data_IF_455213950915
#
_entry.id   IF_455213950915
#
_cell.length_a   1.000
_cell.length_b   1.000
_cell.length_c   1.000
_cell.angle_alpha   90.00
_cell.angle_beta   90.00
_cell.angle_gamma   90.00
#
_symmetry.space_group_name_H-M   'P 1'
#
loop_
_entity.id
_entity.type
_entity.pdbx_description
1 polymer ?
#
# COMPACT_ATOMS: atom_id res chain seq x y z
N UNK A 1 -1.43 15.54 -13.92
CA UNK A 1 0.00 15.89 -14.78
C UNK A 1 0.30 14.38 -15.35
N UNK A 2 0.11 13.67 -16.53
CA UNK A 2 0.71 12.54 -16.67
C UNK A 2 1.98 13.06 -17.25
N UNK A 3 3.11 12.53 -16.46
CA UNK A 3 4.12 12.73 -16.75
C UNK A 3 4.71 11.13 -16.87
N UNK A 4 3.83 10.14 -17.01
CA UNK A 4 4.45 8.51 -17.43
C UNK A 4 3.51 8.19 -18.43
N UNK A 5 4.19 7.05 -19.27
CA UNK A 5 3.36 6.46 -20.37
C UNK A 5 4.13 5.61 -21.12
N UNK A 6 3.93 4.78 -21.67
CA UNK A 6 4.13 3.48 -22.27
C UNK A 6 5.06 4.18 -24.17
N UNK A 7 6.11 4.09 -23.93
CA UNK A 7 7.33 4.39 -25.07
C UNK A 7 7.24 3.06 -26.04
N UNK A 8 6.82 3.04 -27.26
CA UNK A 8 7.22 2.11 -28.37
C UNK A 8 5.90 0.89 -28.27
N UNK A 9 5.91 -0.24 -29.01
CA UNK A 9 4.99 -1.18 -28.96
C UNK A 9 5.54 -2.19 -29.02
N UNK A 10 4.26 -3.51 -29.05
CA UNK A 10 5.01 -4.80 -28.58
C UNK A 10 5.78 -5.08 -27.45
N UNK A 11 6.69 -6.24 -27.95
CA UNK A 11 7.81 -6.30 -27.23
C UNK A 11 8.40 -5.35 -26.85
N UNK A 12 9.51 -4.01 -27.50
CA UNK A 12 9.67 -3.06 -27.26
C UNK A 12 9.05 -2.30 -26.12
N UNK A 13 7.63 -2.72 -25.79
CA UNK A 13 6.84 -1.54 -25.34
C UNK A 13 7.64 -1.12 -23.41
N UNK A 14 8.32 -0.08 -23.14
CA UNK A 14 8.73 0.30 -21.85
C UNK A 14 7.86 1.28 -21.09
N UNK A 15 7.69 1.40 -20.15
CA UNK A 15 7.37 2.46 -18.99
C UNK A 15 8.16 3.30 -18.94
N UNK A 16 7.88 4.76 -19.07
CA UNK A 16 8.98 6.00 -19.50
C UNK A 16 8.42 6.78 -18.51
N UNK A 17 9.01 7.70 -18.37
CA UNK A 17 8.50 9.29 -18.27
C UNK A 17 9.00 10.10 -19.42
N UNK A 18 7.88 11.13 -19.97
CA UNK A 18 8.08 11.59 -21.03
C UNK A 18 8.84 12.58 -20.43
N UNK A 19 9.58 12.75 -21.31
CA UNK A 19 11.05 14.60 -21.14
C UNK A 19 11.82 14.04 -20.26
N UNK A 20 12.24 13.34 -19.29
CA UNK A 20 13.60 12.88 -18.68
C UNK A 20 13.02 13.22 -17.34
N UNK A 21 11.96 14.07 -16.98
CA UNK A 21 11.37 14.47 -15.90
C UNK A 21 11.24 13.61 -15.22
N UNK A 22 11.40 13.45 -13.90
CA UNK A 22 11.62 13.08 -12.66
C UNK A 22 10.16 13.59 -12.66
N UNK A 23 9.38 11.92 -11.33
CA UNK A 23 8.20 12.39 -10.97
C UNK A 23 8.27 13.04 -9.60
N UNK A 24 8.49 14.31 -9.27
CA UNK A 24 8.57 15.02 -8.59
C UNK A 24 7.06 15.27 -7.58
N UNK A 25 6.73 14.55 -6.59
CA UNK A 25 4.90 14.82 -5.92
C UNK A 25 5.41 13.66 -4.60
N UNK A 26 4.59 14.77 -3.88
CA UNK A 26 4.99 14.28 -2.22
C UNK A 26 4.29 12.76 -1.81
N UNK A 27 3.42 12.34 -2.64
CA UNK A 27 2.57 11.12 -2.83
C UNK A 27 3.02 9.99 -3.79
N UNK A 28 4.12 10.29 -4.58
CA UNK A 28 4.71 9.17 -5.36
C UNK A 28 4.69 8.11 -5.45
N UNK A 29 5.14 7.77 -3.91
CA UNK A 29 5.76 6.44 -3.21
C UNK A 29 4.09 5.38 -3.24
N UNK A 30 3.02 5.73 -3.14
CA UNK A 30 2.08 5.01 -3.59
C UNK A 30 2.09 4.62 -4.87
N UNK A 31 2.40 5.02 -5.95
CA UNK A 31 2.52 4.18 -6.96
C UNK A 31 2.92 2.59 -6.71
N UNK A 32 3.91 2.57 -5.66
CA UNK A 32 4.35 1.55 -5.41
C UNK A 32 3.43 0.43 -4.52
N UNK A 33 2.05 0.59 -3.87
CA UNK A 33 1.38 0.07 -3.56
C UNK A 33 0.31 -0.47 -4.63
N UNK A 34 0.06 0.40 -5.58
CA UNK A 34 -0.80 -0.03 -6.97
C UNK A 34 -0.18 -0.64 -7.57
N UNK A 35 1.12 -1.28 -8.11
CA UNK A 35 2.17 -1.76 -9.05
C UNK A 35 1.58 -3.46 -8.43
N UNK A 36 0.76 -4.04 -9.54
CA UNK A 36 0.17 -5.37 -9.15
C UNK A 36 1.87 -6.21 -9.47
N UNK A 37 2.79 -6.29 -10.23
CA UNK A 37 3.63 -6.99 -10.60
C UNK A 37 5.02 -6.71 -9.62
N UNK A 38 4.83 -6.13 -8.90
CA UNK A 38 6.17 -5.94 -8.21
C UNK A 38 7.27 -5.32 -8.88
N UNK A 39 7.07 -4.69 -9.94
CA UNK A 39 7.75 -3.75 -10.49
C UNK A 39 8.62 -2.61 -9.80
N UNK A 40 7.43 -2.24 -9.34
CA UNK A 40 8.06 -0.82 -8.47
C UNK A 40 8.24 -1.14 -7.26
N UNK A 41 9.17 -1.00 -6.50
CA UNK A 41 9.65 -1.66 -5.08
C UNK A 41 10.35 -0.33 -4.54
N UNK A 42 9.79 -0.12 -3.17
CA UNK A 42 10.55 0.87 -2.25
C UNK A 42 12.08 0.44 -1.84
N UNK A 43 12.84 1.65 -2.42
CA UNK A 43 14.38 0.63 -2.21
C UNK A 43 14.84 1.14 -0.36
N UNK A 44 13.82 1.96 0.33
CA UNK A 44 14.41 1.62 1.87
C UNK A 44 13.66 0.35 2.61
N UNK A 45 13.20 -0.80 1.44
CA UNK A 45 12.47 -2.04 2.06
C UNK A 45 13.11 -3.08 1.51
N UNK A 46 13.26 -3.14 0.00
CA UNK A 46 13.59 -3.89 -0.89
C UNK A 46 15.13 -4.53 -0.09
N UNK A 47 15.17 -5.81 -0.36
CA UNK A 47 16.60 -7.21 0.53
C UNK A 47 16.38 -6.93 1.66
N UNK A 48 15.65 -6.23 2.52
CA UNK A 48 15.74 -5.71 3.95
C UNK A 48 14.67 -6.96 4.67
N UNK A 49 13.72 -7.56 4.08
CA UNK A 49 13.08 -8.76 5.09
C UNK A 49 11.98 -9.22 3.54
N UNK A 50 11.46 -10.61 4.24
CA UNK A 50 10.43 -10.87 3.24
C UNK A 50 9.05 -10.25 4.18
N UNK A 51 7.62 -10.13 3.42
CA UNK A 51 6.73 -9.81 3.70
C UNK A 51 5.82 -10.43 4.91
N UNK A 52 6.00 -11.55 4.36
CA UNK A 52 5.24 -12.77 5.36
C UNK A 52 6.14 -12.67 6.57
N UNK A 53 7.14 -12.14 7.54
CA UNK A 53 7.77 -12.03 8.33
C UNK A 53 7.65 -10.87 9.10
N UNK A 54 6.77 -9.97 8.60
CA UNK A 54 6.41 -8.70 9.31
C UNK A 54 5.29 -8.51 9.79
N UNK A 55 5.05 -8.34 10.31
CA UNK A 55 3.72 -8.06 11.54
C UNK A 55 3.03 -6.64 10.98
N UNK A 56 1.62 -6.79 10.43
CA UNK A 56 0.81 -5.64 9.93
C UNK A 56 0.00 -5.09 11.54
N UNK A 57 0.82 -3.90 11.72
CA UNK A 57 0.04 -2.96 12.70
C UNK A 57 -0.73 -1.44 11.92
N UNK A 58 -2.06 -2.00 12.39
CA UNK A 58 -2.59 -0.21 12.03
C UNK A 58 -2.06 1.06 13.38
N UNK A 59 -2.03 1.92 12.27
CA UNK A 59 -1.23 3.48 13.41
C UNK A 59 -1.46 4.63 12.22
N UNK A 60 -1.46 5.27 13.37
CA UNK A 60 -1.83 7.00 12.79
C UNK A 60 -0.98 7.41 13.17
N UNK A 61 -0.48 8.93 12.57
CA UNK A 61 0.23 10.12 12.89
C UNK A 61 0.03 11.34 12.50
N UNK A 62 0.24 12.22 13.69
CA UNK A 62 0.00 13.72 13.16
C UNK A 62 1.00 14.39 11.98
N UNK A 63 0.14 13.90 11.12
CA UNK A 63 0.35 14.62 9.86
C UNK A 63 -0.41 15.39 8.96
N UNK A 64 0.29 16.75 8.75
CA UNK A 64 -0.96 17.83 8.05
C UNK A 64 -0.69 17.61 6.37
N UNK A 65 0.38 16.70 5.81
CA UNK A 65 0.30 16.89 4.25
C UNK A 65 -0.70 15.67 4.24
N UNK A 66 -1.11 14.42 4.71
CA UNK A 66 -1.94 13.40 4.38
C UNK A 66 -2.62 13.04 5.26
N UNK A 67 -3.54 12.21 5.28
CA UNK A 67 -4.26 11.52 6.41
C UNK A 67 -3.93 10.72 7.37
N UNK A 68 -2.62 10.52 7.28
CA UNK A 68 -1.80 10.18 8.73
C UNK A 68 -1.93 8.53 9.09
N UNK A 69 -3.49 7.87 8.14
CA UNK A 69 -3.59 7.00 8.38
C UNK A 69 -2.59 5.45 7.85
N UNK A 70 -2.23 4.76 8.29
CA UNK A 70 -1.14 3.51 7.55
C UNK A 70 -0.98 2.07 8.59
N UNK A 71 -0.45 1.17 7.77
CA UNK A 71 0.08 0.09 8.12
C UNK A 71 1.30 0.14 8.44
N UNK A 72 1.79 0.09 9.27
CA UNK A 72 3.45 -0.65 9.39
C UNK A 72 3.51 -2.01 9.17
N UNK A 73 4.23 -2.31 8.51
CA UNK A 73 4.82 -3.66 8.52
C UNK A 73 6.73 -3.74 9.60
N UNK A 74 6.44 -4.02 10.65
CA UNK A 74 7.14 -4.29 12.01
C UNK A 74 8.01 -5.87 11.76
N UNK A 75 8.63 -6.05 12.30
CA UNK A 75 9.68 -6.75 12.66
C UNK A 75 9.90 -6.48 14.29
N UNK A 76 9.49 -7.37 15.62
CA UNK A 76 9.93 -7.06 16.65
C UNK A 76 9.47 -5.26 17.00
N UNK A 77 10.10 -4.37 17.29
CA UNK A 77 10.14 -2.75 17.60
C UNK A 77 10.37 -1.99 16.62
N UNK A 78 10.94 -2.73 15.26
CA UNK A 78 11.19 -1.66 13.99
C UNK A 78 10.56 -2.04 12.78
N UNK A 79 10.54 -0.83 12.36
CA UNK A 79 9.63 -0.75 11.29
C UNK A 79 10.26 -0.71 9.81
N UNK A 80 9.66 -1.78 8.81
CA UNK A 80 10.48 -1.96 7.84
C UNK A 80 9.58 -1.46 6.85
N UNK A 81 8.74 -1.21 6.78
CA UNK A 81 7.83 -0.76 5.48
C UNK A 81 6.58 0.10 5.84
N UNK A 82 5.66 1.43 5.40
CA UNK A 82 4.95 1.80 5.78
C UNK A 82 3.99 1.75 4.19
N UNK A 83 2.72 1.50 4.28
CA UNK A 83 1.78 1.65 3.47
C UNK A 83 0.53 2.30 3.21
N UNK A 84 -0.14 2.74 2.86
CA UNK A 84 -1.66 3.43 3.20
C UNK A 84 -2.30 2.35 3.99
N UNK A 85 -3.34 2.66 5.02
CA UNK A 85 -4.30 2.01 5.42
C UNK A 85 -5.87 1.58 4.11
N UNK A 86 -5.68 -0.02 3.94
CA UNK A 86 -6.58 -0.53 3.40
C UNK A 86 -7.59 -1.54 4.20
N UNK A 87 -8.93 -0.94 3.59
CA UNK A 87 -10.04 -1.60 4.00
C UNK A 87 -10.37 -3.02 3.85
N UNK A 88 -11.40 -3.10 4.40
CA UNK A 88 -11.84 -4.75 4.91
C UNK A 88 -11.71 -5.62 2.96
N UNK A 89 -11.85 -4.80 2.52
CA UNK A 89 -11.79 -5.48 0.89
C UNK A 89 -10.46 -4.95 -0.21
N UNK A 90 -9.63 -4.80 0.72
CA UNK A 90 -7.82 -4.47 0.25
C UNK A 90 -7.88 -3.12 -0.30
N UNK A 91 -8.64 -2.30 -0.94
CA UNK A 91 -8.80 -0.80 -1.53
C UNK A 91 -8.17 0.25 -0.39
N UNK A 92 -7.87 1.42 -0.50
CA UNK A 92 -7.04 2.43 0.33
C UNK A 92 -7.94 2.89 0.60
N UNK A 93 -8.63 3.02 1.96
CA UNK A 93 -9.30 3.69 2.87
C UNK A 93 -9.91 5.07 2.56
N UNK A 94 -10.94 5.18 2.08
CA UNK A 94 -11.58 6.75 1.67
C UNK A 94 -11.64 7.22 3.37
N UNK A 95 -11.48 8.58 3.11
CA UNK A 95 -11.63 9.19 4.34
C UNK A 95 -12.50 10.62 3.25
N UNK A 96 -13.82 11.49 4.02
CA UNK A 96 -14.30 12.54 3.39
C UNK A 96 -14.07 12.78 2.12
N UNK A 97 -14.29 11.16 1.09
CA UNK A 97 -14.75 11.36 0.15
C UNK A 97 -13.32 11.54 -0.63
N UNK A 98 -12.12 10.80 0.34
CA UNK A 98 -11.18 11.39 -1.05
C UNK A 98 -10.12 9.70 -0.31
N UNK A 99 -9.56 9.66 -1.34
CA UNK A 99 -8.60 8.48 -1.16
C UNK A 99 -7.38 8.54 0.12
N UNK A 100 -7.56 7.65 1.43
CA UNK A 100 -6.28 7.99 2.18
C UNK A 100 -4.72 8.15 2.02
N UNK A 101 -4.46 8.07 0.60
CA UNK A 101 -3.03 7.61 0.72
C UNK A 101 -1.96 8.91 1.54
N UNK A 102 -0.84 8.17 1.65
CA UNK A 102 0.10 8.92 2.73
C UNK A 102 1.14 9.45 2.08
N UNK A 103 1.71 10.46 2.16
CA UNK A 103 2.90 11.49 1.91
C UNK A 103 4.43 10.61 1.78
N UNK A 104 5.05 10.98 0.97
CA UNK A 104 6.93 10.93 1.02
C UNK A 104 6.99 10.30 2.46
N UNK A 105 6.92 11.71 3.39
CA UNK A 105 7.71 11.87 4.41
C UNK A 105 7.47 10.56 5.30
N UNK A 106 5.85 10.29 5.57
CA UNK A 106 5.33 9.63 6.07
C UNK A 106 5.44 8.22 6.19
N UNK A 107 5.69 7.69 4.31
CA UNK A 107 6.29 6.22 4.30
C UNK A 107 7.72 5.99 3.96
N UNK A 108 8.39 7.14 4.17
CA UNK A 108 9.99 6.97 3.95
C UNK A 108 10.94 6.94 5.20
N UNK A 109 10.43 8.00 5.57
CA UNK A 109 11.33 8.92 6.95
C UNK A 109 10.77 8.75 8.27
N UNK A 110 9.52 8.62 8.48
CA UNK A 110 8.93 8.30 9.73
C UNK A 110 8.98 6.65 10.02
N UNK A 111 10.14 6.05 9.98
CA UNK A 111 10.61 4.66 10.10
C UNK A 111 10.67 4.51 11.96
N UNK A 112 10.64 5.33 12.83
CA UNK A 112 10.78 5.34 14.06
C UNK A 112 9.15 5.42 15.05
N UNK A 113 9.01 3.99 15.59
CA UNK A 113 7.51 3.77 16.17
C UNK A 113 7.27 4.95 16.88
N UNK A 114 7.73 5.76 17.91
CA UNK A 114 7.87 6.75 18.35
C UNK A 114 6.95 7.72 17.44
N UNK A 115 7.07 7.54 16.48
CA UNK A 115 6.16 8.84 15.30
C UNK A 115 4.86 8.51 14.93
N UNK A 116 4.49 7.72 15.45
CA UNK A 116 2.97 6.84 15.55
C UNK A 116 1.87 6.28 16.56
N UNK A 117 0.76 6.91 16.95
CA UNK A 117 -0.03 5.83 17.28
C UNK A 117 -0.30 4.51 17.18
N UNK A 118 0.19 3.81 17.81
CA UNK A 118 0.15 2.41 17.08
C UNK A 118 -2.12 2.16 17.91
N UNK A 119 -2.82 1.28 16.88
CA UNK A 119 -3.57 1.32 17.10
C UNK A 119 -4.23 -0.12 17.21
N UNK A 120 -3.41 -1.39 16.74
CA UNK A 120 -3.53 -2.82 16.77
C UNK A 120 -3.58 -3.50 15.92
N UNK A 121 -3.28 -5.08 15.83
CA UNK A 121 -2.87 -5.60 14.53
C UNK A 121 -3.72 -5.39 13.38
N UNK A 122 -3.43 -5.51 12.50
CA UNK A 122 -4.75 -5.37 11.00
C UNK A 122 -4.99 -6.85 11.21
N UNK A 123 -6.49 -7.01 11.14
CA UNK A 123 -7.43 -8.09 11.23
C UNK A 123 -7.69 -8.08 9.84
N UNK A 124 -7.15 -9.08 8.56
CA UNK A 124 -8.59 -9.55 7.49
C UNK A 124 -9.06 -10.39 7.97
N UNK A 125 -10.28 -9.86 7.08
CA UNK A 125 -11.29 -11.30 7.16
C UNK A 125 -10.98 -11.21 5.94
N UNK A 126 -10.90 -12.69 5.59
CA UNK A 126 -10.54 -13.09 4.12
C UNK A 126 -12.15 -13.50 3.50
N UNK A 127 -13.17 -13.78 4.88
CA UNK A 127 -14.38 -14.05 4.33
C UNK A 127 -14.87 -12.91 3.46
N UNK A 128 -14.84 -11.47 3.97
CA UNK A 128 -15.47 -10.78 3.44
C UNK A 128 -14.93 -10.04 2.13
N UNK A 129 -13.35 -10.38 2.29
CA UNK A 129 -12.80 -10.09 0.85
C UNK A 129 -13.28 -11.03 -0.15
N UNK A 130 -13.47 -12.45 -0.04
CA UNK A 130 -13.72 -13.53 -1.19
C UNK A 130 -15.20 -13.34 -1.29
N UNK A 131 -16.11 -13.42 -0.51
CA UNK A 131 -17.45 -14.23 -0.49
C UNK A 131 -18.36 -12.27 -0.39
N UNK A 132 -17.98 -11.63 0.04
CA UNK A 132 -18.98 -10.55 0.02
C UNK A 132 -18.06 -8.90 -0.90
N UNK A 133 -16.77 -9.40 -1.38
CA UNK A 133 -15.82 -8.47 -2.04
C UNK A 133 -16.43 -8.23 -3.08
N UNK A 134 -15.39 -7.24 -4.29
CA UNK A 134 -15.77 -7.15 -5.46
C UNK A 134 -15.39 -8.42 -6.45
N UNK A 135 -14.95 -9.62 -6.14
CA UNK A 135 -14.79 -10.44 -6.47
C UNK A 135 -15.73 -11.63 -5.99
N UNK A 136 -16.35 -11.70 -5.22
CA UNK A 136 -17.45 -12.86 -4.78
C UNK A 136 -18.47 -13.25 -6.06
N UNK A 137 -18.01 -14.50 -6.50
CA UNK A 137 -18.76 -15.51 -7.08
C UNK A 137 -19.68 -16.16 -6.54
N UNK A 138 -20.88 -16.88 -7.68
CA UNK A 138 -22.30 -17.36 -7.24
C UNK A 138 -22.07 -18.32 -6.08
N UNK A 139 -20.35 -18.97 -6.30
CA UNK A 139 -20.15 -20.24 -5.58
C UNK A 139 -19.88 -19.84 -4.54
N UNK A 140 -19.35 -18.63 -3.89
CA UNK A 140 -18.39 -18.44 -2.97
C UNK A 140 -19.44 -18.53 -1.40
N UNK A 141 -20.65 -18.53 -1.46
CA UNK A 141 -21.61 -18.40 -0.52
C UNK A 141 -21.24 -20.53 -0.32
N UNK A 142 -21.08 -21.22 -0.75
CA UNK A 142 -20.57 -22.52 -0.28
C UNK A 142 -19.49 -22.95 0.77
N UNK A 143 -20.09 -23.05 1.54
CA UNK A 143 -19.41 -23.22 3.24
C UNK A 143 -18.46 -24.54 2.85
N UNK A 144 -18.78 -25.61 2.12
CA UNK A 144 -18.30 -26.86 1.35
C UNK A 144 -16.94 -26.54 1.53
N UNK A 145 -16.45 -25.48 0.53
CA UNK A 145 -15.44 -25.14 -0.09
C UNK A 145 -14.41 -24.62 1.27
N UNK A 146 -14.71 -23.76 2.04
CA UNK A 146 -13.75 -23.69 3.31
C UNK A 146 -12.72 -24.78 4.22
N UNK A 147 -12.73 -25.73 3.59
CA UNK A 147 -12.01 -26.66 4.77
C UNK A 147 -10.86 -27.07 3.74
#
# INVERSE_FOLDING_TARGET
ERKHGILMRGDHAEIATYIQQNLNNDFIGNVIDVCPVGALTDKTFRFKSRVWFLKPMEAECACEKCSGKAVLWMFGNEIYRVTARKDKYGEVETIDDKTAWICNDCRFDKKDPSNWTLIGPRKIDRHSVISQGKYATKNDNNPKLLR
#
